data_IF_280562362972
#
_entry.id   IF_280562362972
#
_cell.length_a   1.000
_cell.length_b   1.000
_cell.length_c   1.000
_cell.angle_alpha   90.00
_cell.angle_beta   90.00
_cell.angle_gamma   90.00
#
_symmetry.space_group_name_H-M   'P 1'
#
loop_
_entity.id
_entity.type
_entity.pdbx_description
1 polymer ?
#
# COMPACT_ATOMS: atom_id res chain seq x y z
N UNK A 1 17.83 -52.92 8.62
CA UNK A 1 16.41 -52.17 8.22
C UNK A 1 15.98 -51.12 9.36
N UNK A 2 16.50 -51.06 10.00
CA UNK A 2 15.73 -49.89 11.33
C UNK A 2 16.13 -48.39 11.03
N UNK A 3 17.13 -48.01 10.67
CA UNK A 3 18.29 -46.54 10.48
C UNK A 3 16.94 -45.54 9.45
N UNK A 4 16.37 -46.17 8.41
CA UNK A 4 15.71 -45.66 7.69
C UNK A 4 14.10 -45.75 8.24
N UNK A 5 13.78 -45.92 8.98
CA UNK A 5 12.60 -45.63 9.95
C UNK A 5 12.98 -44.53 10.62
N UNK A 6 14.01 -44.37 11.57
CA UNK A 6 14.22 -42.74 12.48
C UNK A 6 14.65 -41.84 11.51
N UNK A 7 15.16 -41.81 10.39
CA UNK A 7 15.15 -40.58 10.07
C UNK A 7 13.89 -40.30 9.48
N UNK A 8 12.77 -40.96 8.79
CA UNK A 8 11.46 -41.01 8.27
C UNK A 8 11.08 -39.76 9.36
N UNK A 9 10.66 -40.10 10.76
CA UNK A 9 10.02 -39.65 11.52
C UNK A 9 10.72 -38.29 12.40
N UNK A 10 11.89 -38.44 12.11
CA UNK A 10 12.63 -37.54 12.45
C UNK A 10 12.52 -36.06 11.73
N UNK A 11 12.25 -36.68 10.00
CA UNK A 11 11.78 -35.34 9.15
C UNK A 11 9.83 -35.34 9.27
N UNK A 12 9.54 -35.57 9.94
CA UNK A 12 7.55 -35.72 10.15
C UNK A 12 7.78 -34.63 11.44
N UNK A 13 8.80 -34.64 12.40
CA UNK A 13 8.85 -33.93 13.38
C UNK A 13 9.53 -32.84 13.90
N UNK A 14 10.01 -32.48 12.45
CA UNK A 14 10.52 -30.88 12.41
C UNK A 14 9.60 -30.03 11.88
N UNK A 15 8.06 -30.00 11.54
CA UNK A 15 7.26 -28.88 10.81
C UNK A 15 7.26 -27.54 11.76
N UNK A 16 7.94 -27.67 12.93
CA UNK A 16 7.75 -26.63 13.72
C UNK A 16 8.70 -25.42 12.98
N UNK A 17 9.85 -25.21 12.21
CA UNK A 17 10.11 -23.95 11.93
C UNK A 17 9.37 -23.37 10.69
N UNK A 18 8.73 -24.14 9.60
CA UNK A 18 7.79 -24.04 8.86
C UNK A 18 6.35 -23.61 9.16
N UNK A 19 5.90 -24.24 10.41
CA UNK A 19 4.80 -23.65 10.85
C UNK A 19 4.68 -22.36 11.18
N UNK A 20 6.11 -22.00 12.10
CA UNK A 20 6.67 -20.69 13.02
C UNK A 20 6.74 -19.80 11.88
N UNK A 21 7.08 -20.05 10.58
CA UNK A 21 7.67 -19.37 9.55
C UNK A 21 6.47 -18.78 8.80
N UNK A 22 5.20 -19.73 8.63
CA UNK A 22 4.02 -19.66 8.26
C UNK A 22 3.56 -18.48 8.78
N UNK A 23 3.05 -18.52 10.72
CA UNK A 23 2.79 -17.75 11.56
C UNK A 23 3.35 -16.56 11.21
N UNK A 24 4.36 -16.05 11.39
CA UNK A 24 4.99 -15.02 10.92
C UNK A 24 4.93 -14.18 9.82
N UNK A 25 4.55 -15.17 8.97
CA UNK A 25 4.33 -13.94 7.70
C UNK A 25 2.49 -13.69 8.09
N UNK A 26 1.63 -14.78 8.53
CA UNK A 26 0.57 -14.37 8.36
C UNK A 26 0.16 -13.45 9.55
N UNK A 27 0.55 -12.81 10.42
CA UNK A 27 0.84 -11.90 11.47
C UNK A 27 1.67 -11.18 10.61
N UNK A 28 2.20 -10.70 10.38
CA UNK A 28 2.87 -9.54 9.61
C UNK A 28 2.33 -8.83 8.64
N UNK A 29 1.13 -10.42 7.71
CA UNK A 29 0.70 -9.58 6.80
C UNK A 29 -1.04 -8.63 7.54
N UNK A 30 -1.44 -9.43 8.27
CA UNK A 30 -2.24 -9.07 9.07
C UNK A 30 -2.02 -7.81 10.02
N UNK A 31 -0.58 -7.93 10.36
CA UNK A 31 -0.56 -6.22 10.97
C UNK A 31 -0.39 -5.19 9.66
N UNK A 32 0.74 -5.77 9.41
CA UNK A 32 0.31 -4.46 7.67
C UNK A 32 -0.71 -4.16 6.96
N UNK A 33 -2.14 -5.29 7.10
CA UNK A 33 -3.27 -4.44 6.45
C UNK A 33 -3.92 -3.91 7.64
N UNK A 34 -3.80 -4.36 8.89
CA UNK A 34 -4.47 -3.33 10.14
C UNK A 34 -3.43 -2.04 10.50
N UNK A 35 -2.04 -1.96 10.14
CA UNK A 35 -2.20 -0.66 9.74
C UNK A 35 -2.19 0.17 9.08
N UNK A 36 -2.56 -0.21 7.81
CA UNK A 36 -3.22 0.91 6.77
C UNK A 36 -4.33 1.35 7.11
N UNK A 37 -4.03 2.49 7.58
CA UNK A 37 -5.18 3.48 8.30
C UNK A 37 -6.31 3.44 7.11
N UNK A 38 -7.84 3.40 7.70
CA UNK A 38 -8.60 3.41 6.81
C UNK A 38 -8.42 4.78 6.27
N UNK A 39 -8.68 4.76 4.38
CA UNK A 39 -8.52 6.10 4.19
C UNK A 39 -10.03 6.75 4.36
N UNK A 40 -9.47 7.68 5.45
CA UNK A 40 -10.49 8.43 6.39
C UNK A 40 -11.26 9.37 5.12
N UNK A 41 -12.54 9.67 5.29
CA UNK A 41 -13.54 10.48 4.27
C UNK A 41 -13.03 11.69 4.28
N UNK A 42 -11.33 11.63 3.66
CA UNK A 42 -10.83 13.29 3.01
C UNK A 42 -12.23 13.67 2.34
N UNK A 43 -12.30 14.83 2.08
CA UNK A 43 -13.31 15.01 1.11
C UNK A 43 -12.44 14.76 -0.54
N UNK A 44 -13.03 14.76 -1.41
CA UNK A 44 -12.67 15.04 -2.67
C UNK A 44 -11.74 15.93 -2.80
N UNK A 45 -10.49 15.63 -3.00
CA UNK A 45 -9.37 16.51 -3.44
C UNK A 45 -10.28 17.85 -4.40
N UNK A 46 -10.13 19.03 -4.32
CA UNK A 46 -10.55 19.80 -4.92
C UNK A 46 -10.39 19.66 -6.45
N UNK A 47 -11.15 19.49 -7.13
CA UNK A 47 -11.28 19.35 -8.35
C UNK A 47 -10.31 19.86 -9.59
N UNK A 48 -9.37 19.44 -10.27
CA UNK A 48 -7.97 20.71 -10.81
C UNK A 48 -8.29 20.09 -12.04
N UNK A 49 -7.20 20.95 -12.91
CA UNK A 49 -6.96 20.61 -14.03
C UNK A 49 -6.44 19.37 -14.64
N UNK A 50 -6.94 18.80 -15.84
CA UNK A 50 -6.57 17.18 -16.02
C UNK A 50 -4.93 16.91 -16.70
N UNK A 51 -4.62 15.86 -16.32
CA UNK A 51 -3.48 15.69 -16.04
C UNK A 51 -2.77 15.86 -17.63
N UNK A 52 -1.40 15.75 -17.83
CA UNK A 52 -1.01 15.55 -19.23
C UNK A 52 -0.16 14.10 -19.53
N UNK A 53 -0.73 13.89 -20.55
CA UNK A 53 -0.48 11.90 -20.90
C UNK A 53 1.01 11.99 -20.61
N UNK A 54 2.08 12.57 -20.82
CA UNK A 54 3.28 12.63 -20.44
C UNK A 54 3.62 13.14 -18.82
N UNK A 55 3.59 13.99 -18.87
CA UNK A 55 3.92 15.40 -18.04
C UNK A 55 2.99 15.63 -16.93
N UNK A 56 2.12 14.74 -16.49
CA UNK A 56 0.98 15.23 -15.56
C UNK A 56 1.14 16.38 -15.60
N UNK A 57 0.91 17.00 -14.21
CA UNK A 57 1.09 18.51 -13.91
C UNK A 57 2.16 19.39 -14.23
N UNK A 58 3.30 18.89 -14.25
CA UNK A 58 4.31 19.36 -14.30
C UNK A 58 4.18 21.07 -15.03
N UNK A 59 3.83 21.04 -16.00
CA UNK A 59 3.88 22.23 -16.73
C UNK A 59 2.48 23.14 -16.34
N UNK A 60 1.46 23.06 -15.92
CA UNK A 60 0.77 23.61 -14.96
C UNK A 60 0.66 24.29 -14.19
N UNK A 61 1.63 23.38 -12.88
CA UNK A 61 1.99 23.58 -11.77
C UNK A 61 2.27 25.39 -12.19
N UNK A 62 1.48 26.46 -11.13
CA UNK A 62 1.86 27.66 -11.20
C UNK A 62 3.17 28.18 -10.58
N UNK A 63 4.15 28.89 -11.11
CA UNK A 63 5.07 28.95 -10.21
C UNK A 63 4.99 30.75 -9.86
N UNK A 64 4.54 31.65 -10.12
CA UNK A 64 3.36 32.97 -9.87
C UNK A 64 1.93 32.88 -9.18
N UNK A 65 1.83 33.21 -7.62
CA UNK A 65 0.57 33.57 -7.23
C UNK A 65 -0.01 32.33 -6.87
N UNK A 66 0.27 31.06 -6.48
CA UNK A 66 0.34 30.19 -6.79
C UNK A 66 -1.15 29.75 -6.24
N UNK A 67 -1.17 30.01 -4.97
CA UNK A 67 -2.41 30.01 -4.04
C UNK A 67 -3.77 30.63 -4.97
N UNK A 68 -3.66 31.90 -5.18
CA UNK A 68 -4.69 32.42 -6.26
C UNK A 68 -5.00 31.91 -7.37
N UNK A 69 -4.37 30.94 -7.59
CA UNK A 69 -4.74 29.79 -9.08
C UNK A 69 -5.26 28.88 -8.70
N UNK A 70 -4.43 28.36 -7.54
CA UNK A 70 -5.36 26.93 -6.41
C UNK A 70 -7.04 27.56 -6.53
N UNK A 71 -7.11 29.05 -5.82
CA UNK A 71 -8.47 28.61 -5.54
C UNK A 71 -9.09 29.89 -6.42
N UNK A 72 -8.61 30.06 -7.84
CA UNK A 72 -9.55 29.72 -9.19
C UNK A 72 -9.79 29.13 -9.97
N UNK A 73 -8.99 27.65 -8.98
CA UNK A 73 -8.92 26.00 -10.31
C UNK A 73 -10.11 25.12 -9.24
N UNK A 74 -10.34 25.69 -7.83
CA UNK A 74 -11.02 24.92 -7.13
C UNK A 74 -12.70 25.69 -7.41
N UNK A 75 -12.57 27.02 -7.73
CA UNK A 75 -14.21 27.19 -8.59
C UNK A 75 -14.34 26.97 -9.64
N UNK A 76 -13.45 26.86 -10.74
CA UNK A 76 -13.85 26.92 -12.00
C UNK A 76 -14.32 24.92 -12.05
N UNK A 77 -13.84 24.25 -11.44
CA UNK A 77 -13.92 22.87 -11.43
C UNK A 77 -14.79 22.52 -10.43
N UNK A 78 -15.38 22.96 -9.51
CA UNK A 78 -16.47 22.68 -8.38
C UNK A 78 -17.41 21.85 -9.26
N UNK A 79 -17.59 20.67 -9.04
CA UNK A 79 -18.94 19.82 -9.76
C UNK A 79 -19.89 19.42 -8.45
#
# INVERSE_FOLDING_TARGET
MEGKLIHCVLTQYLPGAEVLLGLAVVIFLAAYGALKEPKTRKPPLPPGPAPEPLLGHYRVVPEDAAFQRYAEWAADFST
#
